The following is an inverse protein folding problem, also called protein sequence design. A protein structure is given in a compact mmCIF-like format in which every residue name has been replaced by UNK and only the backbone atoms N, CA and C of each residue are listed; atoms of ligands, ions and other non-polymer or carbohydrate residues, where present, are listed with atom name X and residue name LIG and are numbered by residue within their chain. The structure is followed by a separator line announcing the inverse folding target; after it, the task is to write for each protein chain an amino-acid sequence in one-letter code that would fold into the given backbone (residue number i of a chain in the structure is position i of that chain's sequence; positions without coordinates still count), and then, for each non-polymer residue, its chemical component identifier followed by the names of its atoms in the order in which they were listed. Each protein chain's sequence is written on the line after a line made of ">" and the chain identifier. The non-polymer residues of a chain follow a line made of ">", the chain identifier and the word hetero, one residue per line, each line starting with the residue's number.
data_IF_348698171252
#
_entry.id   IF_348698171252
#
_cell.length_a   1.000
_cell.length_b   1.000
_cell.length_c   1.000
_cell.angle_alpha   90.00
_cell.angle_beta   90.00
_cell.angle_gamma   90.00
#
_symmetry.space_group_name_H-M   'P 1'
#
loop_
_entity.id
_entity.type
_entity.pdbx_description
1 polymer ?
#
# COMPACT_ATOMS: atom_id res chain seq x y z
N UNK A 1 -0.78 14.84 -25.14
CA UNK A 1 -0.19 15.23 -23.36
C UNK A 1 0.57 14.39 -23.06
N UNK A 2 2.29 14.04 -23.17
CA UNK A 2 2.92 13.12 -22.54
C UNK A 2 3.00 13.14 -21.72
N UNK A 3 3.04 12.52 -20.37
CA UNK A 3 2.77 12.14 -19.18
C UNK A 3 4.05 12.49 -18.24
N UNK A 4 4.36 13.27 -17.13
CA UNK A 4 5.63 13.35 -16.71
C UNK A 4 6.61 12.48 -16.48
N UNK A 5 6.09 11.54 -16.30
CA UNK A 5 6.85 10.04 -15.98
C UNK A 5 7.48 9.64 -17.20
N UNK A 6 6.94 9.50 -18.59
CA UNK A 6 7.25 9.38 -20.09
C UNK A 6 8.29 10.54 -20.57
N UNK A 7 8.50 11.69 -20.23
CA UNK A 7 9.32 12.59 -19.97
C UNK A 7 10.36 12.18 -18.78
N UNK A 8 10.22 11.78 -18.22
CA UNK A 8 11.23 11.05 -17.02
C UNK A 8 12.10 10.25 -17.49
N UNK A 9 11.27 9.41 -18.19
CA UNK A 9 12.23 7.92 -18.61
C UNK A 9 12.91 8.04 -19.94
N UNK A 10 12.55 8.96 -20.57
CA UNK A 10 13.00 9.72 -22.35
C UNK A 10 14.12 10.49 -21.55
N UNK A 11 14.54 11.12 -20.87
CA UNK A 11 15.43 12.18 -20.24
C UNK A 11 16.33 10.98 -19.51
N UNK A 12 16.10 10.52 -18.88
CA UNK A 12 16.95 9.46 -18.15
C UNK A 12 17.55 8.54 -19.00
N UNK A 13 16.92 7.51 -20.10
CA UNK A 13 17.52 6.99 -21.53
C UNK A 13 18.33 7.20 -22.06
N UNK A 14 18.05 8.49 -22.49
CA UNK A 14 19.13 9.57 -23.42
C UNK A 14 19.68 10.43 -22.99
N UNK A 15 20.25 10.43 -20.94
CA UNK A 15 21.17 11.45 -20.83
C UNK A 15 20.77 13.12 -21.07
N UNK A 16 19.52 13.55 -21.04
CA UNK A 16 19.10 14.91 -21.02
C UNK A 16 18.83 15.63 -20.50
N UNK A 17 19.66 16.38 -20.26
CA UNK A 17 19.89 17.74 -19.53
C UNK A 17 18.71 18.51 -19.71
N UNK A 18 18.02 18.39 -20.57
CA UNK A 18 16.76 19.33 -21.25
C UNK A 18 15.79 18.56 -22.28
N UNK A 19 14.70 18.87 -22.53
CA UNK A 19 13.47 18.58 -23.40
C UNK A 19 12.73 19.87 -23.98
N UNK A 20 12.63 19.97 -25.02
CA UNK A 20 11.91 21.18 -26.28
C UNK A 20 10.36 20.51 -25.48
N UNK A 21 9.39 21.70 -25.18
CA UNK A 21 8.08 21.58 -24.86
C UNK A 21 7.16 22.50 -25.92
N UNK A 22 6.82 21.16 -27.11
CA UNK A 22 6.05 22.05 -28.26
C UNK A 22 4.38 21.64 -28.09
N UNK A 23 3.60 22.98 -29.26
CA UNK A 23 2.59 22.67 -29.50
C UNK A 23 2.19 21.83 -30.61
N UNK A 24 1.14 21.27 -31.07
CA UNK A 24 0.43 21.02 -31.82
C UNK A 24 0.95 21.40 -33.62
N UNK A 25 0.91 22.59 -33.30
CA UNK A 25 1.82 23.08 -34.54
C UNK A 25 3.34 23.43 -35.04
N UNK A 26 4.17 22.52 -33.80
CA UNK A 26 5.34 22.24 -33.54
C UNK A 26 6.44 24.35 -33.20
N UNK A 27 5.33 24.98 -32.66
CA UNK A 27 6.17 25.98 -31.90
C UNK A 27 6.32 25.69 -30.47
N UNK A 28 7.63 26.23 -30.44
CA UNK A 28 8.32 25.95 -28.98
C UNK A 28 7.66 26.90 -27.68
N UNK A 29 7.01 25.99 -27.07
CA UNK A 29 6.20 26.58 -25.75
C UNK A 29 6.91 27.00 -24.60
N UNK A 30 8.05 25.90 -24.66
CA UNK A 30 9.23 26.15 -23.65
C UNK A 30 9.98 24.83 -23.38
N UNK A 31 10.51 24.48 -22.33
CA UNK A 31 11.35 23.69 -22.13
C UNK A 31 11.13 22.86 -20.43
N UNK A 32 11.36 21.67 -20.66
CA UNK A 32 11.99 21.14 -18.99
C UNK A 32 12.79 20.83 -18.69
N UNK A 33 13.41 21.13 -17.57
CA UNK A 33 14.63 20.79 -17.55
C UNK A 33 15.35 19.82 -16.85
N UNK A 34 16.05 18.91 -15.98
CA UNK A 34 16.38 17.89 -15.17
C UNK A 34 15.95 18.46 -13.76
N UNK A 35 15.82 19.29 -13.41
CA UNK A 35 15.52 19.99 -11.93
C UNK A 35 14.01 19.94 -12.20
N UNK A 36 13.47 20.20 -12.69
CA UNK A 36 11.50 20.01 -12.97
C UNK A 36 11.55 18.48 -13.08
N UNK A 37 12.42 17.69 -13.64
CA UNK A 37 11.85 16.44 -13.75
C UNK A 37 12.71 15.84 -12.16
N UNK A 38 13.74 15.91 -11.45
CA UNK A 38 13.72 15.67 -10.24
C UNK A 38 13.09 16.15 -9.09
N UNK A 39 12.11 17.26 -9.27
CA UNK A 39 11.17 17.48 -8.51
C UNK A 39 9.95 17.01 -8.73
N UNK A 40 9.59 16.50 -9.97
CA UNK A 40 8.53 15.84 -10.46
C UNK A 40 8.65 14.19 -10.04
N UNK A 41 9.56 13.77 -9.41
CA UNK A 41 10.16 12.54 -9.22
C UNK A 41 9.94 12.28 -7.95
N UNK A 42 10.36 13.49 -7.43
CA UNK A 42 10.11 13.72 -5.52
C UNK A 42 9.02 13.69 -5.46
N UNK A 43 7.79 14.47 -5.95
CA UNK A 43 6.49 14.73 -5.99
C UNK A 43 5.53 13.23 -5.72
N UNK A 44 5.88 12.71 -7.40
CA UNK A 44 5.37 11.38 -7.36
C UNK A 44 5.83 10.00 -6.24
N UNK A 45 6.77 10.01 -5.45
CA UNK A 45 7.59 9.42 -4.36
C UNK A 45 6.52 9.36 -3.07
N UNK A 46 6.78 11.20 -2.96
CA UNK A 46 5.98 11.36 -1.29
C UNK A 46 4.71 10.80 -1.64
N UNK A 47 3.63 11.04 -3.03
CA UNK A 47 2.66 10.56 -2.89
C UNK A 47 2.33 8.90 -3.02
N UNK A 48 3.09 8.36 -3.61
CA UNK A 48 3.74 6.92 -3.32
C UNK A 48 3.21 6.52 -1.78
N UNK A 49 4.09 6.80 -1.19
CA UNK A 49 4.44 7.24 0.08
C UNK A 49 3.10 7.07 0.85
N UNK A 50 2.50 7.96 0.63
CA UNK A 50 1.77 8.27 1.34
C UNK A 50 0.42 7.34 1.48
N UNK A 51 0.02 7.04 -0.31
CA UNK A 51 -0.90 5.73 -0.58
C UNK A 51 -0.40 4.53 0.20
N UNK A 52 0.54 4.45 -0.22
CA UNK A 52 0.83 2.65 0.67
C UNK A 52 0.64 3.22 2.28
N UNK A 53 0.42 4.17 2.98
CA UNK A 53 0.35 4.54 3.74
C UNK A 53 -1.21 4.68 4.45
N UNK A 54 -1.95 4.54 3.39
CA UNK A 54 -3.32 5.03 3.54
C UNK A 54 -3.56 6.41 3.93
N UNK A 55 -2.81 7.14 3.12
CA UNK A 55 -3.22 8.26 3.42
C UNK A 55 -3.91 8.85 1.96
N UNK A 56 -4.25 9.80 1.46
CA UNK A 56 -4.97 10.33 0.14
C UNK A 56 -4.76 11.63 0.03
N UNK A 57 -4.40 12.09 -0.56
CA UNK A 57 -4.08 13.71 -1.51
C UNK A 57 -3.15 14.04 -0.93
N UNK A 58 -2.44 15.29 -1.25
CA UNK A 58 -1.22 16.07 -1.18
C UNK A 58 -1.43 16.41 0.68
N UNK A 59 -0.79 15.82 1.27
CA UNK A 59 -0.91 16.67 2.70
C UNK A 59 0.20 16.70 3.26
N UNK A 60 0.90 17.59 4.50
CA UNK A 60 2.00 17.91 5.17
C UNK A 60 1.57 18.00 6.41
N UNK A 61 2.88 17.79 7.08
CA UNK A 61 2.47 17.77 8.69
C UNK A 61 2.19 18.62 9.30
N UNK A 62 2.16 19.63 8.99
CA UNK A 62 1.60 21.02 9.53
C UNK A 62 0.23 21.33 9.01
N UNK A 63 -0.16 20.73 8.10
CA UNK A 63 -1.88 21.06 7.76
C UNK A 63 -2.66 20.88 9.02
N UNK A 64 -3.78 21.42 9.08
CA UNK A 64 -4.84 21.63 9.88
C UNK A 64 -5.73 19.91 10.35
N UNK A 65 -5.63 19.64 11.24
CA UNK A 65 -6.50 18.88 11.61
C UNK A 65 -7.77 18.31 10.86
N UNK A 66 -8.12 19.15 10.63
CA UNK A 66 -9.68 18.48 9.45
C UNK A 66 -8.74 18.27 8.21
N UNK A 67 -7.97 18.68 7.74
CA UNK A 67 -7.13 18.06 6.05
C UNK A 67 -6.59 16.53 6.75
N UNK A 68 -6.02 16.61 7.45
CA UNK A 68 -5.39 15.59 8.10
C UNK A 68 -6.36 14.17 8.20
N UNK A 69 -7.98 14.77 9.01
CA UNK A 69 -8.45 13.40 9.21
C UNK A 69 -9.07 12.90 7.81
N UNK A 70 -9.33 14.20 7.09
CA UNK A 70 -10.29 13.90 5.66
C UNK A 70 -9.14 13.05 4.55
N UNK A 71 -7.89 13.18 4.98
CA UNK A 71 -7.01 12.34 3.84
C UNK A 71 -7.17 10.98 4.54
N UNK A 72 -7.30 10.72 5.98
CA UNK A 72 -7.14 9.30 6.39
C UNK A 72 -8.06 8.94 6.70
N UNK A 73 -9.74 9.56 6.55
CA UNK A 73 -10.99 8.81 6.65
C UNK A 73 -11.71 7.25 6.12
N UNK A 74 -10.78 8.12 4.52
CA UNK A 74 -11.65 6.66 3.47
C UNK A 74 -10.75 5.66 4.49
N UNK A 75 -9.47 5.34 4.29
CA UNK A 75 -8.94 4.16 5.18
C UNK A 75 -9.32 3.68 6.02
N UNK A 76 -9.26 3.92 6.89
CA UNK A 76 -10.01 3.97 8.20
C UNK A 76 -11.72 3.70 8.36
N UNK A 77 -12.68 4.18 7.45
CA UNK A 77 -13.62 3.89 6.93
C UNK A 77 -13.13 1.96 6.98
N UNK A 78 -12.24 1.93 5.72
CA UNK A 78 -12.62 0.38 5.15
C UNK A 78 -11.90 -0.71 6.29
N UNK A 79 -11.30 0.12 7.36
CA UNK A 79 -10.64 -0.82 8.33
C UNK A 79 -11.76 -1.42 9.42
N UNK A 80 -12.52 0.09 9.06
CA UNK A 80 -13.78 -0.26 10.18
C UNK A 80 -14.78 -1.43 9.67
N UNK A 81 -15.52 -1.29 8.83
CA UNK A 81 -16.27 -2.05 7.54
C UNK A 81 -15.56 -3.62 8.08
N UNK A 82 -13.94 -3.56 7.62
CA UNK A 82 -13.51 -5.17 7.50
C UNK A 82 -13.38 -5.48 9.03
N UNK A 83 -13.42 -4.82 9.91
CA UNK A 83 -13.84 -5.07 11.74
C UNK A 83 -14.77 -5.50 12.20
N UNK A 84 -16.20 -4.24 11.77
CA UNK A 84 -17.23 -4.82 11.85
C UNK A 84 -17.42 -6.77 11.39
N UNK A 85 -16.92 -6.64 10.13
CA UNK A 85 -17.25 -8.21 9.40
C UNK A 85 -16.72 -9.24 10.24
N UNK A 86 -15.55 -8.88 11.07
CA UNK A 86 -14.63 -9.93 11.72
C UNK A 86 -15.24 -10.33 13.14
N UNK A 87 -16.35 -9.27 13.39
CA UNK A 87 -17.34 -9.58 14.77
C UNK A 87 -18.09 -10.21 14.01
N UNK A 88 -18.72 -10.47 13.41
CA UNK A 88 -20.15 -11.26 12.97
C UNK A 88 -19.60 -12.44 12.57
N UNK A 89 -17.79 -12.55 12.11
CA UNK A 89 -17.90 -13.92 12.01
C UNK A 89 -17.11 -14.67 13.36
N UNK A 90 -16.78 -14.07 14.50
CA UNK A 90 -16.46 -14.03 15.90
C UNK A 90 -17.80 -14.31 16.48
N UNK A 91 -18.98 -13.88 16.09
CA UNK A 91 -19.95 -14.20 17.02
C UNK A 91 -20.45 -15.54 16.45
N UNK A 92 -20.18 -16.09 15.66
CA UNK A 92 -20.54 -17.46 14.88
C UNK A 92 -19.82 -18.44 15.61
N UNK A 93 -18.63 -17.83 16.58
CA UNK A 93 -17.70 -18.84 16.80
C UNK A 93 -17.84 -18.89 18.90
N UNK A 94 -19.09 -18.38 19.20
CA UNK A 94 -19.86 -17.56 20.50
C UNK A 94 -19.39 -19.26 21.53
N UNK A 95 -19.90 -20.41 20.63
CA UNK A 95 -19.94 -21.17 21.94
C UNK A 95 -18.51 -21.88 22.00
N UNK A 96 -17.64 -21.98 20.62
CA UNK A 96 -16.33 -22.55 20.70
C UNK A 96 -15.28 -21.25 21.92
N UNK A 97 -15.87 -20.25 22.11
CA UNK A 97 -14.74 -19.28 22.77
C UNK A 97 -15.59 -19.61 24.67
N UNK A 98 -16.83 -19.90 24.84
CA UNK A 98 -17.07 -20.51 26.03
C UNK A 98 -16.53 -21.58 26.52
N UNK A 99 -16.00 -22.81 25.11
CA UNK A 99 -15.86 -24.09 25.82
C UNK A 99 -14.27 -24.04 26.43
N UNK A 100 -13.92 -24.56 27.75
CA UNK A 100 -12.52 -24.37 28.64
C UNK A 100 -11.59 -25.09 28.03
N UNK A 101 -11.82 -25.93 27.07
CA UNK A 101 -10.24 -26.21 25.78
C UNK A 101 -9.94 -25.61 25.07
N UNK A 102 -11.06 -24.85 24.67
CA UNK A 102 -10.42 -23.55 23.30
C UNK A 102 -10.59 -21.66 24.19
N UNK A 103 -10.91 -22.02 25.11
CA UNK A 103 -11.04 -20.02 25.34
C UNK A 103 -9.39 -19.43 25.63
N UNK A 104 -8.64 -20.53 26.03
CA UNK A 104 -7.38 -19.83 26.21
C UNK A 104 -6.76 -19.85 24.55
N UNK A 105 -7.04 -20.08 23.51
CA UNK A 105 -6.35 -19.67 22.43
C UNK A 105 -7.28 -18.37 21.95
N UNK A 106 -8.52 -17.39 22.34
CA UNK A 106 -8.99 -16.37 22.20
C UNK A 106 -8.10 -15.37 22.68
N UNK A 107 -7.17 -15.61 23.13
CA UNK A 107 -6.19 -14.83 24.38
C UNK A 107 -5.15 -14.33 23.09
N UNK A 108 -4.76 -15.22 21.89
CA UNK A 108 -4.22 -14.83 20.43
C UNK A 108 -4.77 -13.88 19.34
N UNK A 109 -5.88 -13.58 19.64
CA UNK A 109 -7.00 -13.42 18.47
C UNK A 109 -6.44 -11.63 18.59
N UNK A 110 -5.67 -10.63 19.33
CA UNK A 110 -5.09 -9.54 18.80
C UNK A 110 -3.88 -10.10 18.20
N UNK A 111 -3.24 -10.43 18.69
CA UNK A 111 -1.73 -11.30 18.12
C UNK A 111 -2.13 -11.76 16.16
N UNK A 112 -3.44 -12.13 16.41
CA UNK A 112 -3.41 -12.73 14.95
C UNK A 112 -4.09 -11.53 14.04
N UNK A 113 -4.90 -10.84 14.76
CA UNK A 113 -5.12 -9.41 13.85
C UNK A 113 -3.86 -8.52 13.59
N UNK A 114 -3.25 -7.99 14.58
CA UNK A 114 -1.71 -7.31 14.58
C UNK A 114 -1.15 -7.97 13.38
N UNK A 115 -0.65 -9.67 13.18
CA UNK A 115 0.14 -10.01 12.32
C UNK A 115 -0.75 -9.84 10.94
N UNK A 116 -1.80 -10.03 10.82
CA UNK A 116 -3.10 -9.89 9.93
C UNK A 116 -2.97 -8.70 9.13
N UNK A 117 -2.78 -7.30 10.05
CA UNK A 117 -2.96 -5.74 9.33
C UNK A 117 -1.25 -5.60 8.89
N UNK A 118 -0.51 -6.12 9.50
CA UNK A 118 0.79 -5.52 8.93
C UNK A 118 1.42 -6.39 7.79
N UNK A 119 0.91 -8.16 7.09
CA UNK A 119 1.28 -8.35 6.20
C UNK A 119 0.24 -8.24 5.16
N UNK A 120 -0.90 -7.30 5.98
CA UNK A 120 -1.54 -6.37 4.55
C UNK A 120 -0.64 -5.00 3.95
N UNK A 121 -0.12 -4.50 4.89
CA UNK A 121 0.59 -3.37 4.33
C UNK A 121 2.01 -3.50 3.99
N UNK A 122 2.27 -4.41 4.37
CA UNK A 122 3.69 -5.05 3.57
C UNK A 122 3.35 -5.66 1.95
N UNK A 123 2.28 -6.37 1.87
CA UNK A 123 1.63 -6.84 0.40
C UNK A 123 1.49 -5.70 -0.38
N UNK A 124 0.61 -4.22 0.21
CA UNK A 124 -0.06 -3.03 -0.38
C UNK A 124 1.65 -2.64 -0.73
N UNK A 125 2.17 -2.40 0.09
CA UNK A 125 3.56 -1.31 -0.64
C UNK A 125 4.42 -2.18 -1.71
N UNK A 126 4.47 -3.32 -1.83
CA UNK A 126 5.20 -4.78 -2.83
C UNK A 126 4.02 -3.99 -4.03
N UNK A 127 2.83 -4.21 -3.67
CA UNK A 127 1.59 -3.89 -5.30
C UNK A 127 2.08 -2.37 -5.65
N UNK A 128 1.99 -1.24 -4.33
CA UNK A 128 2.15 0.13 -5.04
C UNK A 128 3.59 0.16 -5.65
N UNK A 129 4.68 -0.16 -5.03
CA UNK A 129 6.02 0.12 -5.30
C UNK A 129 5.73 -0.66 -7.20
N UNK A 130 5.29 -2.21 -7.14
CA UNK A 130 5.70 -2.65 -8.53
C UNK A 130 4.43 -2.11 -9.83
N UNK A 131 3.21 -0.91 -9.15
CA UNK A 131 2.60 -0.37 -9.84
C UNK A 131 3.46 0.68 -10.78
N UNK A 132 3.65 1.57 -9.88
CA UNK A 132 4.87 2.59 -9.99
C UNK A 132 5.99 2.39 -10.81
N UNK A 133 6.80 0.85 -11.11
CA UNK A 133 7.86 0.73 -12.27
C UNK A 133 7.15 -0.08 -13.15
N UNK A 134 5.85 -0.44 -13.25
CA UNK A 134 5.28 -0.76 -14.88
C UNK A 134 5.55 -2.63 -14.60
N UNK A 135 6.32 -2.88 -13.28
CA UNK A 135 6.22 -4.24 -13.25
C UNK A 135 5.32 -4.97 -12.99
N UNK A 136 4.19 -4.75 -12.67
CA UNK A 136 3.32 -5.20 -12.26
C UNK A 136 2.19 -5.46 -13.63
N UNK A 137 2.58 -6.36 -14.14
CA UNK A 137 2.04 -7.23 -15.32
C UNK A 137 1.71 -8.53 -15.00
N UNK A 138 -0.08 -8.54 -15.43
CA UNK A 138 -0.19 -10.01 -15.49
C UNK A 138 -1.56 -10.39 -14.86
N UNK A 139 -2.35 -11.57 -14.43
CA UNK A 139 -3.39 -11.40 -14.22
C UNK A 139 -3.53 -11.29 -12.61
N UNK A 140 -4.48 -11.03 -12.09
CA UNK A 140 -4.75 -10.67 -10.96
C UNK A 140 -4.67 -12.04 -9.80
N UNK A 141 -4.91 -13.14 -10.51
CA UNK A 141 -5.25 -14.61 -9.95
C UNK A 141 -4.01 -14.98 -10.13
N UNK A 142 -3.20 -14.88 -10.75
CA UNK A 142 -1.70 -15.42 -10.72
C UNK A 142 -1.14 -14.62 -9.30
N UNK A 143 -1.31 -13.80 -9.19
CA UNK A 143 -1.28 -12.59 -7.72
C UNK A 143 -1.40 -13.00 -6.38
N UNK A 144 -3.31 -13.43 -6.71
CA UNK A 144 -3.71 -13.76 -5.22
C UNK A 144 -2.81 -14.87 -5.25
N UNK A 145 -2.98 -16.27 -6.20
CA UNK A 145 -2.50 -17.48 -5.77
C UNK A 145 -0.65 -17.06 -4.88
N UNK A 146 -0.08 -16.08 -5.24
CA UNK A 146 1.09 -16.07 -5.16
C UNK A 146 1.73 -15.57 -3.52
N UNK A 147 0.15 -14.15 -3.33
CA UNK A 147 0.00 -13.80 -2.20
C UNK A 147 -0.09 -14.98 -0.48
N UNK A 148 -1.35 -15.46 -1.53
CA UNK A 148 -1.92 -17.16 -0.64
C UNK A 148 -0.36 -17.56 -0.42
N UNK A 149 0.19 -18.21 -1.24
CA UNK A 149 1.64 -18.86 -0.76
C UNK A 149 2.28 -18.46 -0.21
N UNK A 150 2.70 -16.65 0.09
CA UNK A 150 3.48 -16.45 0.64
C UNK A 150 3.03 -16.59 2.03
N UNK A 151 1.60 -15.88 2.34
CA UNK A 151 0.94 -15.48 3.78
C UNK A 151 1.05 -17.32 4.48
N UNK A 152 1.09 -18.37 3.64
CA UNK A 152 0.96 -19.50 3.82
C UNK A 152 2.49 -20.11 4.78
N UNK A 153 3.30 -19.34 4.20
CA UNK A 153 4.42 -19.96 4.96
C UNK A 153 4.81 -19.14 5.46
N UNK A 154 4.72 -17.89 5.85
CA UNK A 154 4.60 -16.82 7.05
C UNK A 154 4.10 -17.37 7.72
N UNK A 155 2.51 -17.51 7.81
CA UNK A 155 1.97 -17.92 8.99
C UNK A 155 2.09 -19.24 9.72
N UNK A 156 3.08 -20.53 8.87
CA UNK A 156 3.28 -21.59 9.43
C UNK A 156 4.95 -21.34 10.45
N UNK A 157 5.27 -20.55 9.68
CA UNK A 157 6.82 -20.29 10.64
C UNK A 157 6.27 -19.67 11.40
N UNK A 158 5.72 -18.33 11.77
CA UNK A 158 5.43 -17.64 12.96
C UNK A 158 4.35 -18.32 13.72
N UNK A 159 3.35 -19.36 13.10
CA UNK A 159 2.89 -19.93 14.41
C UNK A 159 3.58 -20.86 14.77
N UNK A 160 4.67 -21.83 14.45
CA UNK A 160 5.76 -22.03 15.21
C UNK A 160 6.25 -21.67 16.20
N UNK A 161 7.00 -20.39 15.84
CA UNK A 161 7.75 -19.86 16.94
C UNK A 161 6.83 -19.28 17.62
N UNK A 162 5.22 -18.74 17.91
CA UNK A 162 4.36 -18.66 18.73
C UNK A 162 4.63 -19.72 19.42
N UNK A 163 4.34 -20.92 19.17
CA UNK A 163 4.22 -22.48 19.84
C UNK A 163 5.97 -21.97 20.80
N UNK A 164 6.92 -21.65 20.10
CA UNK A 164 8.26 -21.84 20.83
C UNK A 164 8.46 -21.41 21.98
N UNK A 165 7.65 -19.89 21.82
CA UNK A 165 7.80 -19.21 23.01
C UNK A 165 6.93 -18.85 23.54
N UNK A 166 5.38 -19.02 23.28
CA UNK A 166 4.39 -19.09 24.14
C UNK A 166 3.68 -19.86 25.19
N UNK A 167 4.56 -21.12 24.90
CA UNK A 167 4.36 -22.06 25.59
C UNK A 167 5.56 -22.47 26.32
#
# INVERSE_FOLDING_TARGET
>A
MENGEEVAKIMSKYDLEAVPVIDDQRHLLGRITIDDIVDFIKEEAEEDYLIAAGVQGDVEADDSILELTKARLPWLFLGLVGGLGSVFILEGFQDFMNDPNYKALFFFTPLIAAMAGNVGVQSSAIIVQGLANDIVKGSLLKRLIKELGLSLINGVILGLLTIIFGF
#
